data_IF_515151158408
#
_entry.id   IF_515151158408
#
_cell.length_a   1.000
_cell.length_b   1.000
_cell.length_c   1.000
_cell.angle_alpha   90.00
_cell.angle_beta   90.00
_cell.angle_gamma   90.00
#
_symmetry.space_group_name_H-M   'P 1'
#
loop_
_entity.id
_entity.type
_entity.pdbx_description
1 polymer ?
#
# COMPACT_ATOMS: atom_id res chain seq x y z
N UNK A 1 -1.81 8.13 -14.28
CA UNK A 1 -1.62 6.58 -14.19
C UNK A 1 -1.17 6.69 -13.10
N UNK A 2 -1.48 6.31 -11.75
CA UNK A 2 -0.97 6.05 -10.28
C UNK A 2 -0.76 4.80 -10.18
N UNK A 3 0.65 4.49 -10.10
CA UNK A 3 1.34 2.70 -9.93
C UNK A 3 1.02 2.62 -8.01
N UNK A 4 0.34 1.40 -8.00
CA UNK A 4 0.65 1.46 -6.37
C UNK A 4 1.12 -0.16 -5.90
N UNK A 5 2.51 -0.18 -5.46
CA UNK A 5 3.25 -0.93 -4.62
C UNK A 5 2.69 -1.61 -3.85
N UNK A 6 2.79 -3.14 -3.59
CA UNK A 6 2.35 -3.62 -2.48
C UNK A 6 3.78 -4.19 -2.01
N UNK A 7 4.13 -3.97 -0.78
CA UNK A 7 5.39 -4.19 0.23
C UNK A 7 4.93 -5.91 0.27
N UNK A 8 5.97 -6.62 0.00
CA UNK A 8 6.18 -8.13 0.09
C UNK A 8 7.10 -8.83 1.45
N UNK A 9 8.43 -7.78 1.23
CA UNK A 9 9.21 -8.32 2.40
C UNK A 9 9.94 -7.31 2.64
N UNK A 10 10.08 -7.24 3.81
CA UNK A 10 11.20 -5.72 4.54
C UNK A 10 11.86 -6.80 5.43
N UNK A 11 13.39 -6.68 4.83
CA UNK A 11 14.40 -7.50 5.90
C UNK A 11 15.84 -6.05 6.07
N UNK A 12 16.06 -6.52 7.28
CA UNK A 12 17.62 -5.71 7.80
C UNK A 12 18.44 -6.09 6.89
N UNK A 13 19.44 -5.36 6.16
CA UNK A 13 20.61 -5.92 5.36
C UNK A 13 21.50 -6.49 7.20
N UNK A 14 21.97 -7.67 6.40
CA UNK A 14 23.05 -7.95 7.22
C UNK A 14 24.77 -7.32 7.55
N UNK A 15 24.51 -6.49 6.53
CA UNK A 15 26.12 -5.62 6.42
C UNK A 15 25.44 -4.30 7.36
N UNK A 16 24.62 -3.89 7.45
CA UNK A 16 24.06 -2.54 8.17
C UNK A 16 22.82 -2.37 9.17
N UNK A 17 22.88 -2.55 10.21
CA UNK A 17 21.49 -2.25 10.74
C UNK A 17 20.83 -1.14 10.81
N UNK A 18 21.42 -0.39 9.77
CA UNK A 18 20.18 1.05 9.61
C UNK A 18 19.87 0.95 8.43
N UNK A 19 20.46 0.08 7.44
CA UNK A 19 19.33 -0.17 6.37
C UNK A 19 18.74 -1.59 6.09
N UNK A 20 17.62 -1.12 5.19
CA UNK A 20 16.32 -2.10 5.38
C UNK A 20 16.09 -2.33 3.92
N UNK A 21 16.18 -3.51 3.18
CA UNK A 21 16.02 -3.75 1.98
C UNK A 21 14.05 -4.31 1.85
N UNK A 22 13.62 -3.70 1.00
CA UNK A 22 12.52 -3.82 0.75
C UNK A 22 12.06 -4.26 -0.53
N UNK A 23 11.20 -5.77 -0.31
CA UNK A 23 10.81 -5.67 -1.89
C UNK A 23 9.10 -5.72 -1.81
N UNK A 24 9.49 -4.64 -3.24
CA UNK A 24 7.82 -3.93 -4.10
C UNK A 24 7.21 -5.44 -5.20
N UNK A 25 6.39 -5.56 -4.87
CA UNK A 25 5.19 -5.92 -6.03
C UNK A 25 4.21 -4.91 -6.69
N UNK A 26 4.63 -4.93 -8.02
CA UNK A 26 3.60 -4.01 -8.49
C UNK A 26 1.82 -4.35 -8.72
N UNK A 27 1.52 -3.81 -7.94
CA UNK A 27 -0.47 -4.56 -7.72
C UNK A 27 -1.24 -4.42 -9.14
N UNK A 28 -1.66 -5.13 -9.84
CA UNK A 28 -2.49 -5.20 -10.67
C UNK A 28 -3.83 -3.71 -10.38
N UNK A 29 -4.43 -3.31 -11.69
CA UNK A 29 -5.10 -2.69 -11.31
C UNK A 29 -6.67 -3.22 -10.76
N UNK A 30 -6.55 -4.42 -10.95
CA UNK A 30 -8.03 -5.34 -10.48
C UNK A 30 -7.22 -5.74 -9.14
N UNK A 31 -6.19 -5.57 -8.47
CA UNK A 31 -5.94 -6.25 -7.05
C UNK A 31 -7.17 -6.42 -5.75
N UNK A 32 -7.62 -7.48 -5.42
CA UNK A 32 -8.60 -7.82 -4.43
C UNK A 32 -8.11 -7.28 -2.97
N UNK A 33 -7.01 -7.15 -3.12
CA UNK A 33 -6.81 -6.65 -1.86
C UNK A 33 -6.87 -5.13 -1.74
N UNK A 34 -6.13 -4.81 -3.06
CA UNK A 34 -5.91 -3.06 -3.05
C UNK A 34 -7.97 -2.62 -2.94
N UNK A 35 -8.44 -3.16 -3.78
CA UNK A 35 -10.13 -2.84 -3.95
C UNK A 35 -10.60 -3.20 -2.68
N UNK A 36 -10.64 -4.09 -1.80
CA UNK A 36 -11.02 -4.13 -0.11
C UNK A 36 -10.38 -3.66 0.56
N UNK A 37 -8.90 -2.66 0.01
CA UNK A 37 -8.54 -1.99 1.48
C UNK A 37 -9.53 -0.38 0.85
N UNK A 38 -9.26 -0.12 -0.30
CA UNK A 38 -9.88 1.03 -0.81
C UNK A 38 -10.92 1.26 -0.34
N UNK A 39 -12.45 0.31 -0.50
CA UNK A 39 -13.58 -0.01 0.17
C UNK A 39 -13.86 0.30 1.62
N UNK A 40 -12.89 -0.30 2.67
CA UNK A 40 -12.61 0.14 3.86
C UNK A 40 -12.79 1.06 4.32
N UNK A 41 -11.45 1.82 3.68
CA UNK A 41 -11.64 3.28 4.19
C UNK A 41 -12.20 4.42 3.09
N UNK A 42 -13.28 3.73 2.62
CA UNK A 42 -14.09 4.62 1.75
C UNK A 42 -15.30 4.51 2.78
N UNK A 43 -15.35 3.50 3.76
CA UNK A 43 -16.78 3.01 4.55
C UNK A 43 -15.85 3.98 6.08
N UNK A 44 -14.48 3.66 6.66
CA UNK A 44 -14.19 4.24 7.57
C UNK A 44 -14.16 6.05 7.24
N UNK A 45 -13.78 6.62 6.36
CA UNK A 45 -14.02 7.90 6.02
C UNK A 45 -15.47 8.32 5.89
N UNK A 46 -16.12 9.14 6.36
CA UNK A 46 -17.12 10.12 6.35
C UNK A 46 -16.69 10.72 5.37
N UNK A 47 -18.07 11.56 4.23
CA UNK A 47 -17.90 12.66 3.78
C UNK A 47 -17.63 12.29 2.06
N UNK A 48 -18.14 12.92 1.24
CA UNK A 48 -17.85 13.29 -0.31
C UNK A 48 -17.27 13.61 -1.00
N UNK A 49 -16.25 13.12 -1.87
CA UNK A 49 -15.08 13.60 -2.83
C UNK A 49 -13.68 14.32 -1.51
N UNK A 50 -13.44 15.28 -2.12
CA UNK A 50 -12.15 15.78 -1.64
C UNK A 50 -12.40 15.96 0.31
N UNK A 51 -13.53 16.02 0.84
CA UNK A 51 -13.08 15.93 2.10
C UNK A 51 -13.64 14.98 3.19
N UNK A 52 -12.92 13.81 2.50
CA UNK A 52 -12.37 12.78 3.38
C UNK A 52 -11.49 12.86 4.24
N UNK A 53 -11.46 13.48 5.59
CA UNK A 53 -10.88 13.45 6.47
C UNK A 53 -11.01 12.45 7.36
#
# INVERSE_FOLDING_TARGET
>A
MHTVFHVVEMKQTAKNNRLWEVQLTITDDNDPQLSTLTNRIKEEIDGEGWYRM
#
